data_IF_827087482120
#
_entry.id   IF_827087482120
#
_cell.length_a   1.000
_cell.length_b   1.000
_cell.length_c   1.000
_cell.angle_alpha   90.00
_cell.angle_beta   90.00
_cell.angle_gamma   90.00
#
_symmetry.space_group_name_H-M   'P 1'
#
loop_
_entity.id
_entity.type
_entity.pdbx_description
1 polymer ?
#
# COMPACT_ATOMS: atom_id res chain seq x y z
N UNK A 1 -32.51 -20.76 -10.16
CA UNK A 1 -30.80 -21.08 -9.93
C UNK A 1 -30.98 -19.70 -9.46
N UNK A 2 -29.85 -19.86 -7.90
CA UNK A 2 -30.22 -19.02 -6.36
C UNK A 2 -29.46 -17.71 -6.38
N UNK A 3 -30.00 -16.78 -7.15
CA UNK A 3 -29.81 -15.41 -6.56
C UNK A 3 -29.60 -15.52 -5.06
N UNK A 4 -29.88 -15.23 -3.66
CA UNK A 4 -29.82 -15.48 -3.04
C UNK A 4 -28.30 -15.75 -2.51
N UNK A 5 -27.59 -17.52 -3.22
CA UNK A 5 -26.49 -17.82 -2.47
C UNK A 5 -25.59 -16.66 -2.98
N UNK A 6 -25.21 -15.96 -4.83
CA UNK A 6 -24.71 -15.39 -4.59
C UNK A 6 -24.34 -13.22 -4.52
N UNK A 7 -25.65 -13.34 -3.66
CA UNK A 7 -25.80 -11.88 -2.96
C UNK A 7 -25.01 -12.43 -1.57
N UNK A 8 -25.30 -13.26 -0.97
CA UNK A 8 -24.40 -13.90 0.54
C UNK A 8 -22.77 -13.40 0.05
N UNK A 9 -22.94 -14.52 -0.76
CA UNK A 9 -20.89 -14.75 -1.37
C UNK A 9 -20.58 -13.14 -1.79
N UNK A 10 -21.15 -12.86 -2.71
CA UNK A 10 -20.68 -11.21 -2.64
C UNK A 10 -20.21 -10.41 -1.17
N UNK A 11 -21.15 -10.25 -0.39
CA UNK A 11 -21.03 -9.58 0.48
C UNK A 11 -20.17 -10.12 1.78
N UNK A 12 -20.11 -11.73 1.78
CA UNK A 12 -18.89 -12.04 2.63
C UNK A 12 -17.36 -11.48 1.80
N UNK A 13 -17.52 -11.89 0.01
CA UNK A 13 -16.14 -11.47 -0.28
C UNK A 13 -15.53 -10.18 0.01
N UNK A 14 -16.72 -9.29 -0.03
CA UNK A 14 -16.36 -7.83 -0.03
C UNK A 14 -16.00 -7.50 1.34
N UNK A 15 -16.24 -8.10 2.49
CA UNK A 15 -15.52 -8.16 3.71
C UNK A 15 -14.73 -8.48 4.30
N UNK A 16 -13.78 -9.94 3.38
CA UNK A 16 -12.86 -10.38 3.52
C UNK A 16 -11.39 -9.18 2.37
N UNK A 17 -12.26 -8.76 1.44
CA UNK A 17 -11.20 -7.80 0.89
C UNK A 17 -10.94 -6.57 1.58
N UNK A 18 -11.92 -6.31 2.03
CA UNK A 18 -11.22 -5.13 3.46
C UNK A 18 -10.74 -5.42 4.74
N UNK A 19 -10.49 -6.68 5.09
CA UNK A 19 -9.87 -7.59 6.15
C UNK A 19 -8.47 -7.51 5.24
N UNK A 20 -8.79 -8.18 4.31
CA UNK A 20 -6.84 -7.99 3.64
C UNK A 20 -6.62 -7.00 3.03
N UNK A 21 -7.56 -5.79 2.84
CA UNK A 21 -6.66 -4.56 2.60
C UNK A 21 -6.03 -3.68 3.99
N UNK A 22 -6.99 -4.07 4.86
CA UNK A 22 -6.18 -3.33 6.10
C UNK A 22 -5.21 -3.97 6.48
N UNK A 23 -5.28 -5.23 6.18
CA UNK A 23 -3.64 -6.22 6.73
C UNK A 23 -2.92 -5.65 6.14
N UNK A 24 -3.06 -5.36 4.26
CA UNK A 24 -2.13 -4.94 3.68
C UNK A 24 -1.42 -3.33 4.22
N UNK A 25 -2.39 -2.72 3.95
CA UNK A 25 -2.38 -1.08 4.68
C UNK A 25 -1.18 -1.14 5.91
N UNK A 26 -1.36 -1.93 7.03
CA UNK A 26 -0.80 -2.13 8.08
C UNK A 26 0.63 -2.44 7.50
N UNK A 27 0.68 -3.52 6.84
CA UNK A 27 2.48 -3.64 6.35
C UNK A 27 2.86 -2.98 5.63
N UNK A 28 2.24 -1.78 4.85
CA UNK A 28 3.26 -1.32 3.83
C UNK A 28 3.35 -0.15 4.95
N UNK A 29 2.65 0.59 5.51
CA UNK A 29 2.77 1.61 6.82
C UNK A 29 4.22 1.02 7.52
N UNK A 30 4.39 0.09 7.92
CA UNK A 30 5.05 -0.75 8.90
C UNK A 30 6.13 -0.10 8.24
N UNK A 31 6.21 -0.58 6.76
CA UNK A 31 7.47 -0.03 5.99
C UNK A 31 8.05 1.48 5.20
N UNK A 32 6.44 2.34 5.18
CA UNK A 32 6.71 3.43 5.27
C UNK A 32 7.57 4.44 6.72
N UNK A 33 7.32 3.65 8.05
CA UNK A 33 7.55 4.47 9.17
C UNK A 33 9.18 3.80 8.88
N UNK A 34 9.42 2.77 8.86
CA UNK A 34 11.15 2.13 8.62
C UNK A 34 11.88 2.85 8.08
N UNK A 35 11.02 3.11 6.77
CA UNK A 35 11.91 4.37 5.69
C UNK A 35 12.05 5.45 6.02
N UNK A 36 11.03 6.05 6.98
CA UNK A 36 11.40 8.11 7.52
C UNK A 36 12.69 7.24 8.50
N UNK A 37 12.64 6.72 9.67
CA UNK A 37 13.68 6.53 10.31
C UNK A 37 14.86 5.82 9.75
N UNK A 38 14.75 5.60 8.39
CA UNK A 38 16.36 5.35 8.02
C UNK A 38 16.69 6.87 6.92
N UNK A 39 15.23 7.36 7.08
CA UNK A 39 16.34 9.20 6.16
C UNK A 39 16.50 9.91 7.40
N UNK A 40 15.46 9.91 8.33
CA UNK A 40 16.37 10.90 9.18
C UNK A 40 17.45 10.36 9.99
N UNK A 41 17.70 9.27 10.21
CA UNK A 41 19.46 8.47 10.71
C UNK A 41 20.05 8.97 9.11
N UNK A 42 19.94 8.82 7.91
CA UNK A 42 20.61 9.33 6.84
C UNK A 42 20.74 11.11 6.85
N UNK A 43 20.00 12.21 7.54
CA UNK A 43 19.85 13.60 7.71
C UNK A 43 20.62 13.79 8.30
N UNK A 44 20.69 12.97 9.76
CA UNK A 44 21.57 13.44 10.78
C UNK A 44 22.96 12.60 11.25
N UNK A 45 23.46 11.64 9.98
CA UNK A 45 24.54 11.26 9.97
C UNK A 45 25.32 11.30 8.44
N UNK A 46 24.55 11.61 7.50
CA UNK A 46 25.21 12.13 6.13
C UNK A 46 24.99 13.47 5.89
N UNK A 47 24.27 13.85 6.86
CA UNK A 47 24.15 15.62 6.07
C UNK A 47 23.38 15.76 5.08
N UNK A 48 22.47 15.15 4.65
CA UNK A 48 21.88 15.24 3.26
C UNK A 48 20.24 15.67 3.47
N UNK A 49 20.32 16.35 2.29
CA UNK A 49 18.71 17.34 2.59
C UNK A 49 17.72 16.79 3.15
N UNK A 50 16.81 17.54 3.53
CA UNK A 50 15.49 17.37 4.43
C UNK A 50 14.21 16.60 3.34
N UNK A 51 14.83 17.30 1.79
CA UNK A 51 13.59 16.72 0.80
C UNK A 51 14.56 15.23 0.41
N UNK A 52 14.61 14.72 1.08
CA UNK A 52 15.16 12.67 0.85
C UNK A 52 13.96 12.61 1.92
N UNK A 53 12.61 13.55 2.59
CA UNK A 53 11.50 12.97 3.15
C UNK A 53 10.37 12.60 1.73
N UNK A 54 10.72 13.55 0.58
CA UNK A 54 9.24 13.70 -0.24
C UNK A 54 9.06 11.98 -0.71
N UNK A 55 10.07 10.79 -1.30
CA UNK A 55 9.52 9.69 -1.70
C UNK A 55 8.57 8.82 -0.84
N UNK A 56 9.05 8.99 0.93
CA UNK A 56 8.47 8.18 1.74
C UNK A 56 7.13 8.77 2.12
N UNK A 57 6.82 10.33 1.61
CA UNK A 57 5.58 11.20 2.16
C UNK A 57 4.36 11.01 1.04
N UNK A 58 5.13 10.81 -0.22
CA UNK A 58 4.69 10.46 -1.44
C UNK A 58 3.92 8.78 -1.37
N UNK A 59 4.65 7.83 -0.71
CA UNK A 59 3.75 6.75 -0.74
C UNK A 59 2.92 6.78 0.32
N UNK A 60 3.14 7.53 1.63
CA UNK A 60 2.43 7.80 2.56
C UNK A 60 0.81 8.36 2.27
N UNK A 61 0.91 9.26 1.24
CA UNK A 61 -0.34 10.01 0.87
C UNK A 61 -0.85 8.78 -0.57
N UNK A 62 -0.19 8.66 -1.62
CA UNK A 62 -0.27 7.71 -2.63
C UNK A 62 -1.03 6.41 -2.70
N UNK A 63 -0.43 5.85 -1.38
CA UNK A 63 -1.15 4.21 -1.18
C UNK A 63 -2.02 3.98 -0.57
N UNK A 64 -2.89 4.74 0.58
CA UNK A 64 -4.05 5.11 0.74
C UNK A 64 -5.10 5.41 0.11
N UNK A 65 -4.60 6.33 -1.02
CA UNK A 65 -5.88 6.63 -1.85
C UNK A 65 -5.89 5.53 -3.19
N UNK A 66 -4.71 4.98 -3.48
CA UNK A 66 -4.84 3.67 -4.37
C UNK A 66 -5.82 2.71 -3.78
N UNK A 67 -5.71 2.06 -2.28
CA UNK A 67 -6.46 1.05 -1.91
C UNK A 67 -8.28 2.01 -1.91
N UNK A 68 -8.32 2.77 -2.17
CA UNK A 68 -9.77 3.51 -2.05
C UNK A 68 -9.96 3.23 -3.28
N UNK A 69 -9.39 3.57 -4.45
CA UNK A 69 -9.74 2.96 -6.05
C UNK A 69 -10.11 1.53 -6.26
N UNK A 70 -9.27 0.91 -5.65
CA UNK A 70 -9.21 -0.67 -5.58
C UNK A 70 -10.38 -1.07 -5.07
N UNK A 71 -10.87 -0.39 -3.80
CA UNK A 71 -12.12 -0.89 -3.25
C UNK A 71 -13.06 -0.09 -4.20
N UNK A 72 -13.27 0.80 -4.70
CA UNK A 72 -14.30 1.13 -5.83
C UNK A 72 -14.27 0.03 -6.68
N UNK A 73 -12.96 0.06 -7.34
CA UNK A 73 -13.05 -0.93 -8.93
C UNK A 73 -14.01 -2.61 -8.01
N UNK A 74 -13.13 -2.81 -7.30
CA UNK A 74 -14.02 -4.43 -6.12
C UNK A 74 -15.37 -4.43 -6.43
N UNK A 75 -15.57 -3.08 -5.69
CA UNK A 75 -17.29 -2.91 -5.29
C UNK A 75 -18.42 -2.60 -7.15
N UNK A 76 -17.11 -2.18 -8.19
CA UNK A 76 -18.07 -2.24 -9.54
C UNK A 76 -17.44 -3.42 -9.89
N UNK A 77 -17.62 -4.54 -9.39
CA UNK A 77 -17.68 -6.54 -9.85
C UNK A 77 -16.14 -6.97 -10.33
N UNK A 78 -15.21 -5.52 -10.80
CA UNK A 78 -14.10 -6.07 -11.34
C UNK A 78 -13.17 -6.65 -10.11
N UNK A 79 -13.44 -7.62 -9.46
CA UNK A 79 -13.37 -8.32 -8.25
C UNK A 79 -11.15 -8.51 -8.36
N UNK A 80 -11.34 -9.68 -9.39
CA UNK A 80 -9.71 -10.02 -9.70
C UNK A 80 -8.57 -9.04 -9.99
N UNK A 81 -9.49 -7.78 -10.65
CA UNK A 81 -8.19 -6.93 -11.02
C UNK A 81 -8.00 -6.11 -9.69
N UNK A 82 -9.35 -5.90 -8.68
CA UNK A 82 -8.73 -5.05 -8.17
C UNK A 82 -7.55 -5.82 -6.32
N UNK A 83 -7.79 -6.90 -6.86
CA UNK A 83 -6.94 -7.46 -5.87
C UNK A 83 -5.56 -7.25 -6.37
N UNK A 84 -5.36 -7.75 -7.64
CA UNK A 84 -4.05 -7.97 -8.35
C UNK A 84 -3.74 -6.64 -8.34
N UNK A 85 -4.53 -5.31 -8.57
CA UNK A 85 -3.38 -4.64 -8.46
C UNK A 85 -3.37 -3.69 -7.07
N UNK A 86 -4.13 -4.50 -6.31
CA UNK A 86 -3.82 -3.53 -4.66
C UNK A 86 -2.43 -4.54 -4.23
N UNK A 87 -2.28 -6.00 -5.09
CA UNK A 87 -1.08 -6.77 -4.40
C UNK A 87 0.14 -6.36 -5.19
N UNK A 88 -0.06 -5.86 -6.55
CA UNK A 88 0.83 -5.55 -7.33
C UNK A 88 1.70 -3.71 -6.52
N UNK A 89 0.88 -2.84 -6.67
CA UNK A 89 0.83 -2.00 -5.72
C UNK A 89 1.85 -1.88 -4.40
N UNK A 90 1.06 -2.56 -3.73
CA UNK A 90 1.78 -2.70 -2.43
C UNK A 90 2.99 -3.58 -2.61
N UNK A 91 3.99 -4.28 -3.44
CA UNK A 91 4.78 -4.82 -3.69
C UNK A 91 5.84 -3.59 -4.16
N UNK A 92 5.34 -2.89 -5.25
CA UNK A 92 5.86 -2.10 -5.53
C UNK A 92 6.05 -1.00 -4.53
N UNK A 93 5.38 -0.63 -3.76
CA UNK A 93 5.59 0.62 -3.12
C UNK A 93 6.71 0.32 -2.13
N UNK A 94 6.61 -1.42 -1.33
CA UNK A 94 7.97 -1.60 -0.60
C UNK A 94 9.07 -1.87 -1.23
N UNK A 95 9.09 -2.23 -2.29
CA UNK A 95 10.59 -2.31 -3.30
C UNK A 95 11.35 -1.35 -3.40
N UNK A 96 9.97 -0.24 -3.86
CA UNK A 96 10.57 1.19 -4.47
C UNK A 96 11.22 2.06 -3.14
N UNK A 97 10.31 1.68 -2.40
CA UNK A 97 10.75 2.18 -0.85
C UNK A 97 12.88 1.63 -0.57
N UNK A 98 12.90 0.30 -0.64
CA UNK A 98 13.80 -0.07 0.09
C UNK A 98 15.04 0.10 -0.82
N UNK A 99 14.59 0.16 -2.62
CA UNK A 99 15.87 0.28 -3.45
C UNK A 99 16.17 2.15 -2.69
N UNK A 100 15.05 2.63 -2.46
CA UNK A 100 15.59 4.30 -2.45
C UNK A 100 16.07 4.00 -1.27
N UNK A 101 15.98 4.13 -0.12
CA UNK A 101 16.90 3.78 1.19
C UNK A 101 18.58 3.24 1.05
N UNK A 102 17.99 1.72 0.38
CA UNK A 102 19.53 1.41 0.29
C UNK A 102 20.71 2.62 -0.81
N UNK A 103 19.80 3.01 -1.40
CA UNK A 103 20.42 3.97 -2.49
C UNK A 103 21.34 5.15 -1.59
N UNK A 104 20.40 5.45 -0.71
CA UNK A 104 21.09 6.74 0.29
C UNK A 104 22.17 6.67 1.31
N UNK A 105 21.96 5.30 1.51
CA UNK A 105 22.65 4.93 2.81
C UNK A 105 23.97 3.86 2.51
N UNK A 106 24.07 3.29 0.96
CA UNK A 106 25.07 3.05 0.22
C UNK A 106 26.30 4.07 -0.03
#
# INVERSE_FOLDING_TARGET
MQKYNDEQNRSGMRVLFMFVQMIILSVVYIIIYTSFKAVEYAIDKLDVSVLMYIPVVVAMVVFPILLYKYRQMFNAGKMLLASTWMMATAALTVILLYVYIAQITS
#
